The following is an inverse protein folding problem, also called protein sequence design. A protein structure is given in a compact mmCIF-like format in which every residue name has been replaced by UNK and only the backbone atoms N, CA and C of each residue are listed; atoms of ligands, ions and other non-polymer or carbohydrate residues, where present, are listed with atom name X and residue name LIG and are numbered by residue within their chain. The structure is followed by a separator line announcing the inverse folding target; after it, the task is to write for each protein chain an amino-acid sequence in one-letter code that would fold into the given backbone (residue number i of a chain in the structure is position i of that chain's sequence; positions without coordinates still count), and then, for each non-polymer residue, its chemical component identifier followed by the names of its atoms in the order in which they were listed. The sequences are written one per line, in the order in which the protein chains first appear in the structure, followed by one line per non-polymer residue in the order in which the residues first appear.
data_IF_516241586169
#
_entry.id   IF_516241586169
#
_cell.length_a   1.000
_cell.length_b   1.000
_cell.length_c   1.000
_cell.angle_alpha   90.00
_cell.angle_beta   90.00
_cell.angle_gamma   90.00
#
_symmetry.space_group_name_H-M   'P 1'
#
loop_
_entity.id
_entity.type
_entity.pdbx_description
1 polymer ?
#
# COMPACT_ATOMS: atom_id res chain seq x y z
N UNK A 1 18.51 -27.88 0.19
CA UNK A 1 17.03 -27.68 1.00
C UNK A 1 16.36 -26.19 0.39
N UNK A 2 15.61 -26.56 -0.75
CA UNK A 2 15.16 -25.84 -1.99
C UNK A 2 13.68 -25.17 -1.68
N UNK A 3 13.36 -24.26 -1.11
CA UNK A 3 12.03 -23.92 -1.34
C UNK A 3 11.64 -23.20 -2.51
N UNK A 4 12.17 -23.99 -4.06
CA UNK A 4 11.21 -22.78 -5.12
C UNK A 4 9.20 -23.59 -4.71
N UNK A 5 9.39 -22.46 -3.71
CA UNK A 5 7.86 -22.05 -3.68
C UNK A 5 7.52 -20.83 -3.61
N UNK A 6 6.83 -20.50 -4.64
CA UNK A 6 6.25 -18.89 -5.49
C UNK A 6 6.25 -18.39 -4.13
N UNK A 7 6.83 -17.23 -3.59
CA UNK A 7 6.50 -16.37 -2.84
C UNK A 7 5.45 -16.05 -3.71
N UNK A 8 4.27 -15.74 -2.72
CA UNK A 8 3.06 -15.07 -2.78
C UNK A 8 3.54 -13.02 -3.81
N UNK A 9 2.39 -12.59 -4.19
CA UNK A 9 2.79 -11.51 -4.94
C UNK A 9 2.67 -10.38 -4.15
N UNK A 10 3.79 -9.42 -3.91
CA UNK A 10 3.94 -8.80 -2.91
C UNK A 10 4.43 -7.51 -3.40
N UNK A 11 3.19 -6.29 -2.89
CA UNK A 11 3.12 -4.79 -3.29
C UNK A 11 4.86 -4.10 -2.41
N UNK A 12 5.45 -4.01 -3.54
CA UNK A 12 7.26 -3.68 -3.42
C UNK A 12 7.12 -1.91 -3.19
N UNK A 13 6.26 -1.51 -4.16
CA UNK A 13 6.06 0.10 -3.89
C UNK A 13 4.83 0.90 -3.96
N UNK A 14 4.35 1.40 -3.56
CA UNK A 14 3.19 2.47 -4.00
C UNK A 14 3.55 3.72 -4.11
N UNK A 15 2.99 4.14 -5.18
CA UNK A 15 2.77 5.60 -5.63
C UNK A 15 1.17 6.43 -5.87
N UNK A 16 0.82 7.18 -4.72
CA UNK A 16 -0.39 7.45 -4.72
C UNK A 16 -0.25 9.01 -5.57
N UNK A 17 -0.75 9.36 -6.11
CA UNK A 17 -0.93 10.97 -6.43
C UNK A 17 -2.79 11.41 -6.29
N UNK A 18 -3.11 12.89 -5.94
CA UNK A 18 -4.22 13.53 -6.10
C UNK A 18 -5.39 12.67 -5.32
N UNK A 19 -5.16 11.87 -4.54
CA UNK A 19 -6.02 11.10 -3.56
C UNK A 19 -6.18 11.25 -2.16
N UNK A 20 -7.84 11.77 -2.31
CA UNK A 20 -7.90 12.56 -0.84
C UNK A 20 -6.86 13.46 -0.12
N UNK A 21 -6.60 13.53 1.09
CA UNK A 21 -6.01 13.70 1.57
C UNK A 21 -4.11 14.01 1.38
N UNK A 22 -4.26 12.54 0.24
CA UNK A 22 -2.50 12.53 -0.41
C UNK A 22 -2.52 12.93 -1.64
N UNK A 23 -1.79 14.46 -1.53
CA UNK A 23 -1.20 15.14 -3.05
C UNK A 23 -0.25 14.42 -3.53
N UNK A 24 1.04 13.46 -3.45
CA UNK A 24 1.95 12.76 -4.03
C UNK A 24 2.40 12.40 -2.89
N UNK A 25 2.56 10.68 -2.72
CA UNK A 25 3.00 10.00 -1.37
C UNK A 25 3.54 8.76 -2.52
N UNK A 26 4.88 8.55 -1.86
CA UNK A 26 5.77 7.20 -2.72
C UNK A 26 6.06 6.38 -1.59
N UNK A 27 5.60 5.60 -1.53
CA UNK A 27 6.45 4.15 -0.20
C UNK A 27 7.29 3.38 -1.28
N UNK A 28 7.99 3.48 -1.08
CA UNK A 28 9.40 2.59 -1.38
C UNK A 28 9.77 1.40 -0.40
N UNK A 29 10.52 0.27 -1.32
CA UNK A 29 11.01 -1.20 -0.19
C UNK A 29 9.68 -1.78 0.72
N UNK A 30 8.45 -1.53 0.28
CA UNK A 30 7.71 -2.22 1.41
C UNK A 30 7.98 -3.53 1.66
N UNK A 31 8.28 -3.47 3.20
CA UNK A 31 8.03 -5.08 4.01
C UNK A 31 6.91 -5.27 4.17
N UNK A 32 6.86 -6.83 4.56
CA UNK A 32 5.83 -7.67 5.26
C UNK A 32 5.11 -6.54 6.47
N UNK A 33 6.24 -5.93 6.99
CA UNK A 33 5.52 -4.74 8.15
C UNK A 33 6.19 -3.92 8.19
N UNK A 34 4.99 -2.33 8.07
CA UNK A 34 4.79 -1.34 7.74
C UNK A 34 4.19 -0.66 8.90
N UNK A 35 5.06 0.68 9.68
CA UNK A 35 4.49 0.98 10.40
C UNK A 35 4.57 2.91 10.17
N UNK A 36 2.83 3.18 10.00
CA UNK A 36 3.03 4.85 9.40
C UNK A 36 2.80 5.43 11.17
N UNK A 37 3.47 6.31 10.62
CA UNK A 37 3.39 7.26 12.15
C UNK A 37 3.45 8.29 11.85
N UNK A 38 2.42 9.39 12.50
CA UNK A 38 2.50 10.83 12.19
C UNK A 38 1.44 11.88 13.17
N UNK A 39 1.15 12.88 13.26
CA UNK A 39 0.30 13.85 13.47
C UNK A 39 -1.59 12.88 12.87
N UNK A 40 -2.67 13.32 13.89
CA UNK A 40 -3.95 13.39 13.62
C UNK A 40 -3.76 13.54 11.86
N UNK A 41 -4.65 12.91 11.13
CA UNK A 41 -5.00 13.96 10.15
C UNK A 41 -4.12 13.90 9.16
N UNK A 42 -2.71 13.45 9.50
CA UNK A 42 -1.68 13.54 8.46
C UNK A 42 -1.88 11.98 7.33
N UNK A 43 -3.13 11.97 7.10
CA UNK A 43 -3.46 11.06 5.89
C UNK A 43 -3.16 9.67 6.12
N UNK A 44 -2.84 9.26 7.49
CA UNK A 44 -2.07 7.58 7.89
C UNK A 44 -3.21 6.74 7.33
N UNK A 45 -4.42 7.09 7.22
CA UNK A 45 -5.44 6.30 7.31
C UNK A 45 -6.11 6.12 6.08
N UNK A 46 -6.04 7.37 5.12
CA UNK A 46 -6.09 7.20 3.85
C UNK A 46 -4.79 6.77 3.09
N UNK A 47 -3.80 6.10 2.91
CA UNK A 47 -3.18 5.07 2.68
C UNK A 47 -3.93 3.92 2.46
N UNK A 48 -4.52 3.23 3.68
CA UNK A 48 -5.46 2.45 3.96
C UNK A 48 -6.59 2.11 3.07
N UNK A 49 -7.13 3.45 2.82
CA UNK A 49 -8.10 3.53 2.05
C UNK A 49 -7.71 3.02 0.54
N UNK A 50 -6.44 3.65 0.28
CA UNK A 50 -6.05 3.35 -1.24
C UNK A 50 -5.86 1.81 -1.39
N UNK A 51 -5.52 1.00 -0.69
CA UNK A 51 -5.42 -0.56 -0.43
C UNK A 51 -6.83 -1.28 -0.22
N UNK A 52 -7.85 -0.33 -0.04
CA UNK A 52 -9.24 -1.11 -0.13
C UNK A 52 -9.54 -0.92 -1.53
N UNK A 53 -9.24 0.55 -1.88
CA UNK A 53 -9.45 0.44 -3.51
C UNK A 53 -9.26 -0.22 -4.28
N UNK A 54 -7.66 -0.43 -4.44
CA UNK A 54 -7.25 -1.60 -5.16
C UNK A 54 -7.78 -2.72 -5.18
N UNK A 55 -7.82 -3.41 -3.71
CA UNK A 55 -8.52 -4.52 -3.91
C UNK A 55 -10.23 -4.96 -4.26
N UNK A 56 -10.89 -3.84 -4.36
CA UNK A 56 -12.22 -4.05 -4.81
C UNK A 56 -11.97 -3.74 -6.57
N UNK A 57 -10.98 -2.90 -7.17
CA UNK A 57 -10.69 -2.95 -8.70
C UNK A 57 -10.47 -3.86 -9.03
N UNK A 58 -9.36 -5.10 -8.15
CA UNK A 58 -9.01 -6.47 -8.34
C UNK A 58 -10.20 -7.79 -7.77
N UNK A 59 -11.16 -7.47 -7.57
CA UNK A 59 -11.90 -8.30 -7.12
C UNK A 59 -13.33 -8.62 -7.89
N UNK A 60 -13.27 -7.13 -8.61
CA UNK A 60 -14.82 -7.28 -9.71
C UNK A 60 -14.14 -7.55 -11.10
N UNK A 61 -13.33 -8.35 -11.87
CA UNK A 61 -13.23 -8.35 -12.99
C UNK A 61 -13.37 -10.04 -13.34
#
# INVERSE_FOLDING_TARGET
MMSNLIDPPRVETLHVKNYRALRDVRLEKLTPLIVLLGPNGSGKSTVFDVFAFLSECFIGG
#
